data_IF_463345169626
#
_entry.id   IF_463345169626
#
_cell.length_a   1.000
_cell.length_b   1.000
_cell.length_c   1.000
_cell.angle_alpha   90.00
_cell.angle_beta   90.00
_cell.angle_gamma   90.00
#
_symmetry.space_group_name_H-M   'P 1'
#
loop_
_entity.id
_entity.type
_entity.pdbx_description
1 polymer ?
#
# COMPACT_ATOMS: atom_id res chain seq x y z
N UNK A 1 -20.81 -2.03 -23.31
CA UNK A 1 -19.74 -2.69 -23.03
C UNK A 1 -19.44 -1.49 -21.98
N UNK A 2 -19.69 -1.23 -20.87
CA UNK A 2 -18.79 -0.17 -20.07
C UNK A 2 -17.69 -0.55 -19.93
N UNK A 3 -16.44 0.74 -20.71
CA UNK A 3 -15.25 1.03 -20.53
C UNK A 3 -14.79 0.95 -18.80
N UNK A 4 -14.86 -0.13 -18.00
CA UNK A 4 -14.18 0.18 -16.67
C UNK A 4 -12.71 0.49 -17.04
N UNK A 5 -12.46 2.08 -16.68
CA UNK A 5 -11.55 2.59 -16.24
C UNK A 5 -11.12 2.15 -15.20
N UNK A 6 -9.98 1.05 -15.66
CA UNK A 6 -8.90 0.75 -14.67
C UNK A 6 -8.58 1.52 -13.64
N UNK A 7 -9.05 1.98 -12.99
CA UNK A 7 -8.42 3.63 -11.74
C UNK A 7 -6.97 2.87 -10.93
N UNK A 8 -5.63 2.66 -11.59
CA UNK A 8 -4.59 2.61 -10.90
C UNK A 8 -4.71 3.36 -9.88
N UNK A 9 -4.15 2.85 -8.66
CA UNK A 9 -4.10 3.19 -7.47
C UNK A 9 -2.89 4.44 -7.69
N UNK A 10 -2.42 5.51 -7.38
CA UNK A 10 -2.13 6.41 -7.04
C UNK A 10 -1.05 6.89 -6.06
N UNK A 11 -0.10 6.49 -5.82
CA UNK A 11 0.84 7.58 -4.69
C UNK A 11 1.10 8.28 -5.02
N UNK A 12 0.89 9.47 -4.09
CA UNK A 12 1.53 10.95 -3.91
C UNK A 12 2.26 10.76 -2.55
N UNK A 13 3.34 11.18 -3.85
CA UNK A 13 4.44 11.38 -2.57
C UNK A 13 4.08 13.13 -1.42
N UNK A 14 4.02 12.61 -0.45
CA UNK A 14 3.81 13.96 0.21
C UNK A 14 4.85 13.87 1.75
N UNK A 15 5.86 15.12 1.95
CA UNK A 15 6.46 14.88 2.89
C UNK A 15 7.66 13.65 2.40
N UNK A 16 7.49 13.29 3.58
CA UNK A 16 8.06 11.43 3.79
C UNK A 16 7.28 10.88 3.44
N UNK A 17 6.30 10.49 3.28
CA UNK A 17 5.19 9.32 3.05
C UNK A 17 5.34 9.38 1.25
N UNK A 18 4.85 7.99 1.37
CA UNK A 18 3.99 7.40 -0.03
C UNK A 18 2.47 7.40 0.35
N UNK A 19 1.48 8.01 -0.03
CA UNK A 19 0.19 7.77 -0.02
C UNK A 19 -0.81 7.97 -0.85
N UNK A 20 -1.29 6.72 -0.99
CA UNK A 20 -2.14 6.57 -2.16
C UNK A 20 -4.40 6.06 -1.05
N UNK A 21 -5.14 6.50 -1.90
CA UNK A 21 -6.13 6.27 -1.51
C UNK A 21 -7.40 5.30 -2.52
N UNK A 22 -7.76 5.04 -2.08
CA UNK A 22 -8.71 4.29 -3.37
C UNK A 22 -10.27 3.33 -2.74
N UNK A 23 -10.91 3.63 -3.06
CA UNK A 23 -12.60 3.19 -2.60
C UNK A 23 -12.29 3.55 -0.71
N UNK A 24 -12.58 2.74 0.01
CA UNK A 24 -12.72 3.16 1.54
C UNK A 24 -10.96 2.66 2.27
N UNK A 25 -9.98 2.88 1.32
CA UNK A 25 -8.75 2.41 1.15
C UNK A 25 -7.63 3.10 1.73
N UNK A 26 -6.95 3.45 3.01
CA UNK A 26 -5.88 4.42 2.23
C UNK A 26 -4.47 4.08 3.02
N UNK A 27 -3.49 3.30 1.78
CA UNK A 27 -2.26 2.89 2.23
C UNK A 27 -1.23 3.97 2.19
N UNK A 28 -0.07 3.71 3.24
CA UNK A 28 0.65 5.09 3.74
C UNK A 28 2.11 3.72 3.44
N UNK A 29 2.80 4.72 3.60
CA UNK A 29 4.30 3.96 3.17
C UNK A 29 5.53 5.38 3.95
N UNK A 30 5.67 4.89 4.84
CA UNK A 30 7.07 5.88 5.56
C UNK A 30 8.44 4.81 6.14
N UNK A 31 9.29 5.76 5.96
CA UNK A 31 10.54 5.10 6.64
C UNK A 31 11.10 6.06 7.56
N UNK A 32 11.49 5.74 8.76
CA UNK A 32 12.22 7.10 9.69
C UNK A 32 13.48 6.57 9.27
N UNK A 33 14.28 7.85 9.85
CA UNK A 33 15.67 8.37 9.64
C UNK A 33 16.60 6.84 10.47
N UNK A 34 15.48 6.86 11.82
CA UNK A 34 16.16 5.85 12.79
C UNK A 34 15.89 4.96 12.03
N UNK A 35 15.99 3.93 11.44
CA UNK A 35 14.96 3.00 10.38
C UNK A 35 15.62 2.96 8.99
N UNK A 36 16.54 3.98 8.75
CA UNK A 36 16.18 4.35 7.43
C UNK A 36 16.30 3.28 6.31
N UNK A 37 16.59 1.81 6.57
CA UNK A 37 16.39 0.49 5.39
C UNK A 37 15.20 -0.28 5.70
N UNK A 38 13.71 0.75 6.65
CA UNK A 38 13.11 -0.46 6.69
C UNK A 38 11.74 0.96 6.58
N UNK A 39 10.58 -0.09 5.84
CA UNK A 39 9.48 0.79 5.42
C UNK A 39 8.22 0.45 6.23
N UNK A 40 7.15 1.28 6.44
CA UNK A 40 6.28 0.96 7.47
C UNK A 40 4.86 1.02 6.42
N UNK A 41 4.37 0.10 6.34
CA UNK A 41 2.98 -0.08 5.19
C UNK A 41 2.14 -0.22 6.28
N UNK A 42 1.25 1.35 6.42
CA UNK A 42 -0.13 1.34 7.31
C UNK A 42 -0.94 1.31 6.08
N UNK A 43 -1.63 0.25 6.24
CA UNK A 43 -3.30 0.13 5.76
C UNK A 43 -4.54 0.34 6.31
N UNK A 44 -4.80 1.51 5.78
CA UNK A 44 -6.53 1.77 6.96
C UNK A 44 -7.75 1.68 6.05
N UNK A 45 -8.40 1.36 6.65
CA UNK A 45 -10.17 1.01 6.39
C UNK A 45 -10.96 1.85 6.81
N UNK A 46 -11.92 2.24 6.00
CA UNK A 46 -13.03 3.32 6.49
C UNK A 46 -14.11 2.51 6.05
N UNK A 47 -15.51 2.41 6.40
CA UNK A 47 -16.70 2.75 5.93
C UNK A 47 -17.23 3.53 4.78
N UNK A 48 -18.05 3.20 4.24
CA UNK A 48 -18.66 4.54 3.00
C UNK A 48 -18.66 5.80 3.89
N UNK A 49 -18.94 5.75 5.01
CA UNK A 49 -19.14 7.36 5.86
C UNK A 49 -17.86 8.11 6.34
N UNK A 50 -16.68 7.14 5.73
CA UNK A 50 -15.54 7.59 5.87
C UNK A 50 -14.88 7.75 7.77
N UNK A 51 -15.58 6.52 8.32
CA UNK A 51 -14.93 6.42 9.33
C UNK A 51 -14.52 5.21 9.80
N UNK A 52 -13.18 5.91 10.50
CA UNK A 52 -12.15 4.80 10.52
C UNK A 52 -12.78 3.27 11.32
N UNK A 53 -12.59 2.18 10.52
CA UNK A 53 -12.48 0.82 10.66
C UNK A 53 -11.94 -0.46 11.49
N UNK A 54 -10.63 -0.42 11.19
CA UNK A 54 -9.49 -0.59 10.93
C UNK A 54 -8.17 -0.66 10.32
N UNK A 55 -6.93 -0.96 10.73
CA UNK A 55 -5.67 -0.73 10.19
C UNK A 55 -5.03 -2.13 10.31
N UNK A 56 -4.20 -2.13 9.40
CA UNK A 56 -3.27 -3.26 9.35
C UNK A 56 -1.84 -2.60 9.08
N UNK A 57 -0.79 -2.62 9.86
CA UNK A 57 0.76 -2.31 10.06
C UNK A 57 1.58 -3.31 9.69
N UNK A 58 2.25 -3.33 8.42
CA UNK A 58 3.88 -4.21 8.26
C UNK A 58 4.62 -3.77 7.75
N UNK A 59 5.85 -4.25 8.09
CA UNK A 59 7.25 -3.71 7.97
C UNK A 59 7.81 -4.70 6.52
N UNK A 60 8.64 -3.37 5.83
CA UNK A 60 9.41 -3.95 4.69
C UNK A 60 11.02 -3.93 5.12
N UNK A 61 11.74 -4.62 5.38
CA UNK A 61 13.25 -4.67 5.38
C UNK A 61 13.90 -4.88 4.28
N UNK A 62 14.83 -3.75 4.10
CA UNK A 62 15.36 -4.00 2.99
C UNK A 62 17.00 -3.98 3.66
N UNK A 63 18.08 -4.70 3.03
CA UNK A 63 19.09 -4.82 3.02
C UNK A 63 20.43 -4.23 2.92
N UNK A 64 20.17 -3.12 1.88
CA UNK A 64 21.33 -2.64 1.28
C UNK A 64 20.70 -0.93 0.76
N UNK A 65 19.21 -0.78 1.04
CA UNK A 65 18.39 0.11 0.35
C UNK A 65 18.17 1.36 1.47
N UNK A 66 18.65 2.66 1.25
CA UNK A 66 17.94 3.57 2.43
C UNK A 66 16.59 4.16 1.97
N UNK A 67 15.70 3.41 2.29
CA UNK A 67 14.11 3.48 2.07
C UNK A 67 13.81 4.96 2.45
N UNK A 68 14.71 5.29 3.74
CA UNK A 68 14.15 7.03 3.84
C UNK A 68 14.49 7.87 2.55
N UNK A 69 15.91 7.91 2.59
CA UNK A 69 16.04 8.74 1.28
C UNK A 69 15.11 8.06 0.02
N UNK A 70 15.20 6.90 -0.24
CA UNK A 70 14.54 6.78 -1.64
C UNK A 70 12.90 7.23 -1.18
N UNK A 71 12.30 7.42 -0.16
CA UNK A 71 11.42 7.83 -0.08
C UNK A 71 11.06 9.71 -0.01
N UNK A 72 11.70 9.89 0.17
CA UNK A 72 12.35 11.11 0.40
C UNK A 72 12.68 12.03 -0.87
N UNK A 73 13.44 11.69 -1.71
CA UNK A 73 14.35 11.82 -2.98
C UNK A 73 14.49 10.86 -3.60
N UNK A 74 14.44 9.70 -3.75
CA UNK A 74 14.76 8.85 -4.83
C UNK A 74 13.76 8.84 -5.86
N UNK A 75 13.81 8.44 -7.16
CA UNK A 75 13.42 8.87 -8.59
C UNK A 75 12.04 7.69 -8.77
N UNK A 76 11.26 8.17 -10.11
CA UNK A 76 10.51 7.26 -9.95
C UNK A 76 10.29 6.44 -10.32
N UNK A 77 11.43 5.29 -10.58
CA UNK A 77 12.26 3.97 -10.58
C UNK A 77 12.33 3.18 -9.34
N UNK A 78 13.22 4.22 -8.40
CA UNK A 78 13.17 3.90 -6.92
C UNK A 78 12.13 3.73 -5.88
N UNK A 79 11.02 4.60 -6.55
CA UNK A 79 9.80 4.61 -5.38
C UNK A 79 9.40 2.93 -6.27
N UNK A 80 9.00 2.92 -7.48
CA UNK A 80 8.90 1.28 -8.04
C UNK A 80 9.00 0.54 -7.67
N UNK A 81 10.15 0.29 -7.52
CA UNK A 81 10.71 -1.22 -7.20
C UNK A 81 10.55 -1.34 -5.64
N UNK A 82 10.26 -0.05 -4.81
CA UNK A 82 9.86 0.31 -3.12
C UNK A 82 8.57 -0.82 -3.11
N UNK A 83 7.42 0.12 -4.59
CA UNK A 83 5.89 0.06 -4.31
C UNK A 83 5.97 -1.66 -4.64
N UNK A 84 6.67 -2.36 -5.90
CA UNK A 84 6.12 -3.84 -5.90
C UNK A 84 6.75 -4.52 -4.76
N UNK A 85 7.75 -4.44 -3.72
CA UNK A 85 7.76 -5.03 -2.83
C UNK A 85 6.69 -4.82 -1.49
N UNK A 86 6.30 -3.87 -1.27
CA UNK A 86 5.34 -3.42 -0.39
C UNK A 86 4.47 -3.94 -1.01
N UNK A 87 3.54 -3.93 -2.13
CA UNK A 87 2.69 -4.60 -2.28
C UNK A 87 2.09 -6.28 -2.39
N UNK A 88 3.56 -6.79 -2.19
CA UNK A 88 3.68 -8.38 -2.26
C UNK A 88 3.55 -8.37 -1.04
N UNK A 89 4.30 -7.93 0.60
CA UNK A 89 3.88 -7.64 1.56
C UNK A 89 2.30 -7.35 1.77
N UNK A 90 1.67 -6.59 1.50
CA UNK A 90 0.57 -5.92 1.92
C UNK A 90 -0.15 -7.44 1.47
N UNK A 91 -0.25 -7.64 0.64
CA UNK A 91 -1.02 -8.94 0.02
C UNK A 91 -0.82 -10.31 0.32
N UNK A 92 0.20 -10.67 0.58
CA UNK A 92 0.27 -11.89 1.96
C UNK A 92 -0.25 -11.85 3.20
N UNK A 93 -0.01 -10.03 3.91
CA UNK A 93 -0.49 -9.91 5.24
C UNK A 93 -2.21 -10.11 5.35
N UNK A 94 -2.70 -9.69 4.11
CA UNK A 94 -4.54 -9.61 4.15
C UNK A 94 -4.77 -11.57 3.56
N UNK A 95 -4.55 -12.06 2.88
CA UNK A 95 -4.05 -12.79 2.75
C UNK A 95 -4.34 -14.39 4.00
N UNK A 96 -3.37 -13.72 5.08
CA UNK A 96 -2.98 -14.70 5.81
C UNK A 96 -4.09 -13.91 6.81
N UNK A 97 -4.81 -13.21 7.43
CA UNK A 97 -5.82 -12.82 7.88
C UNK A 97 -7.51 -13.24 7.53
N UNK A 98 -7.41 -13.51 6.28
CA UNK A 98 -8.44 -13.85 5.38
C UNK A 98 -8.63 -15.26 5.71
N UNK A 99 -7.85 -16.27 6.11
CA UNK A 99 -7.99 -17.49 6.58
C UNK A 99 -8.27 -17.79 7.65
N UNK A 100 -8.38 -17.14 8.30
CA UNK A 100 -8.70 -17.28 10.30
C UNK A 100 -10.42 -16.87 10.40
N UNK A 101 -11.00 -16.40 8.95
CA UNK A 101 -12.49 -17.07 9.67
C UNK A 101 -13.59 -16.04 10.54
N UNK A 102 -12.87 -14.23 10.19
CA UNK A 102 -14.13 -13.48 10.87
C UNK A 102 -14.83 -12.71 9.49
N UNK A 103 -15.56 -12.43 9.88
CA UNK A 103 -17.10 -11.57 9.29
C UNK A 103 -15.95 -10.17 8.03
N UNK A 104 -15.05 -10.05 8.27
CA UNK A 104 -14.32 -9.07 7.60
C UNK A 104 -13.78 -9.15 5.72
N UNK A 105 -14.46 -10.64 5.57
CA UNK A 105 -14.36 -10.89 4.11
C UNK A 105 -14.99 -10.19 2.65
N UNK A 106 -16.01 -9.13 2.76
CA UNK A 106 -15.83 -8.41 1.75
C UNK A 106 -14.88 -7.30 1.24
N UNK A 107 -14.50 -6.88 2.75
CA UNK A 107 -13.98 -5.42 3.06
C UNK A 107 -12.35 -5.97 2.76
N UNK A 108 -11.78 -7.20 2.90
CA UNK A 108 -10.50 -7.96 3.04
C UNK A 108 -10.57 -8.15 1.38
N UNK A 109 -11.60 -8.57 0.75
CA UNK A 109 -11.87 -8.84 -0.46
C UNK A 109 -11.76 -7.61 -1.72
N UNK A 110 -12.18 -6.57 -1.10
CA UNK A 110 -12.11 -5.66 -2.13
C UNK A 110 -10.91 -4.92 -1.77
N UNK A 111 -9.60 -4.79 -0.60
CA UNK A 111 -8.33 -4.57 -0.17
C UNK A 111 -7.88 -5.69 -1.35
N UNK A 112 -7.85 -6.50 -1.06
CA UNK A 112 -7.29 -7.78 -2.03
C UNK A 112 -7.52 -7.16 -3.70
N UNK A 113 -8.76 -6.59 -3.95
CA UNK A 113 -8.77 -6.28 -5.41
C UNK A 113 -7.68 -4.94 -5.64
N UNK A 114 -7.93 -4.00 -4.85
CA UNK A 114 -7.01 -2.98 -3.97
C UNK A 114 -6.03 -3.17 -4.79
N UNK A 115 -5.49 -3.51 -4.17
CA UNK A 115 -3.91 -4.29 -4.05
C UNK A 115 -3.22 -4.82 -5.70
N UNK A 116 -4.29 -5.74 -5.87
CA UNK A 116 -4.06 -6.59 -7.45
C UNK A 116 -4.39 -5.76 -8.61
N UNK A 117 -4.51 -4.86 -8.69
CA UNK A 117 -4.29 -3.87 -9.29
C UNK A 117 -3.01 -3.44 -10.31
N UNK A 118 -3.39 -3.53 -11.59
CA UNK A 118 -1.99 -3.63 -12.00
C UNK A 118 -1.39 -2.63 -12.08
N UNK A 119 -0.18 -1.94 -11.55
CA UNK A 119 0.44 -0.62 -11.54
C UNK A 119 1.17 -0.77 -12.91
N UNK A 120 0.00 -0.79 -13.76
CA UNK A 120 0.06 -0.54 -15.45
C UNK A 120 1.25 0.30 -15.44
N UNK A 121 2.74 0.16 -16.12
CA UNK A 121 3.00 0.89 -16.48
C UNK A 121 2.94 1.55 -17.55
N UNK A 122 2.10 2.45 -17.43
CA UNK A 122 1.67 3.03 -18.98
C UNK A 122 2.88 3.59 -19.60
N UNK A 123 3.13 2.69 -20.55
CA UNK A 123 3.89 3.07 -21.58
C UNK A 123 3.28 3.68 -22.57
#
# INVERSE_FOLDING_TARGET
MPNQQQSSVQFKRTNQFLRATYGNFRIELFSSESFKNTIIINIEVFDENGIFQNSLEKKAEFSTLDAAFMIAHGTTEDLLMILHRCQQLALGAIHTRSSIGHKSDATLTGLKETLSLPWGIGI
#
